data_IF_992728617314
#
_entry.id   IF_992728617314
#
_cell.length_a   1.000
_cell.length_b   1.000
_cell.length_c   1.000
_cell.angle_alpha   90.00
_cell.angle_beta   90.00
_cell.angle_gamma   90.00
#
_symmetry.space_group_name_H-M   'P 1'
#
loop_
_entity.id
_entity.type
_entity.pdbx_description
1 polymer ?
#
# COMPACT_ATOMS: atom_id res chain seq x y z
N UNK A 1 3.96 -17.34 -4.23
CA UNK A 1 3.84 -16.11 -3.51
C UNK A 1 3.03 -16.02 -2.81
N UNK A 2 3.30 -16.33 -1.47
CA UNK A 2 2.37 -15.96 -0.41
C UNK A 2 1.70 -14.78 -0.36
N UNK A 3 -0.07 -14.45 -0.42
CA UNK A 3 -0.34 -12.90 0.06
C UNK A 3 -1.33 -13.06 1.11
N UNK A 4 -1.55 -11.92 1.39
CA UNK A 4 -2.86 -11.77 2.04
C UNK A 4 -4.35 -12.58 1.92
N UNK A 5 -4.32 -13.21 0.86
CA UNK A 5 -5.72 -14.03 0.58
C UNK A 5 -5.66 -15.79 0.89
N UNK A 6 -4.29 -16.02 1.43
CA UNK A 6 -3.93 -17.03 1.88
C UNK A 6 -4.71 -17.61 3.25
N UNK A 7 -4.40 -18.91 3.59
CA UNK A 7 -5.26 -18.89 5.28
C UNK A 7 -3.84 -18.44 6.15
N UNK A 8 -4.09 -18.75 6.97
CA UNK A 8 -3.35 -18.39 8.13
C UNK A 8 -2.09 -19.60 8.77
N UNK A 9 -2.55 -21.18 8.26
CA UNK A 9 -2.00 -22.30 8.14
C UNK A 9 -0.98 -22.18 6.71
N UNK A 10 -1.66 -21.73 5.67
CA UNK A 10 -0.65 -21.81 4.51
C UNK A 10 0.35 -20.88 4.76
N UNK A 11 0.22 -19.43 5.44
CA UNK A 11 1.59 -18.83 5.79
C UNK A 11 2.58 -19.63 6.74
N UNK A 12 1.98 -20.05 7.74
CA UNK A 12 2.59 -20.51 9.17
C UNK A 12 3.08 -21.76 8.83
N UNK A 13 2.69 -22.42 7.93
CA UNK A 13 3.74 -23.90 7.51
C UNK A 13 4.77 -23.78 6.20
N UNK A 14 4.81 -22.10 5.47
CA UNK A 14 5.07 -22.21 4.42
C UNK A 14 6.80 -21.69 5.04
N UNK A 15 6.98 -21.80 5.72
CA UNK A 15 8.80 -21.03 6.46
C UNK A 15 8.80 -19.62 6.16
N UNK A 16 8.07 -18.88 5.34
CA UNK A 16 8.26 -17.33 5.02
C UNK A 16 8.75 -16.72 6.21
N UNK A 17 9.90 -15.82 6.43
CA UNK A 17 10.75 -14.96 7.33
C UNK A 17 10.48 -13.58 6.67
N UNK A 18 10.30 -13.45 5.21
CA UNK A 18 9.91 -11.80 4.62
C UNK A 18 8.73 -11.44 4.17
N UNK A 19 8.05 -10.41 4.71
CA UNK A 19 6.84 -9.56 4.13
C UNK A 19 7.49 -8.21 3.41
N UNK A 20 6.37 -8.11 2.50
CA UNK A 20 6.27 -6.40 1.79
C UNK A 20 4.77 -5.97 2.20
N UNK A 21 5.06 -5.26 2.76
CA UNK A 21 3.76 -4.24 2.52
C UNK A 21 3.83 -3.00 2.13
N UNK A 22 3.08 -3.01 1.05
CA UNK A 22 3.29 -1.62 -0.22
C UNK A 22 1.84 -0.38 0.31
N UNK A 23 2.78 0.39 0.77
CA UNK A 23 2.25 2.13 0.74
C UNK A 23 2.02 2.85 -0.59
N UNK A 24 0.59 3.19 -0.84
CA UNK A 24 0.12 4.05 -1.78
C UNK A 24 -0.57 5.58 -1.35
N UNK A 25 -1.34 6.26 -1.49
CA UNK A 25 -2.00 7.12 -1.66
C UNK A 25 -3.63 7.20 -2.62
N UNK A 26 -4.63 7.81 -1.73
CA UNK A 26 -5.58 8.18 -2.55
C UNK A 26 -5.89 9.96 -3.10
N UNK A 27 -5.41 10.06 -4.19
CA UNK A 27 -5.01 11.82 -4.44
C UNK A 27 -5.47 12.05 -5.72
N UNK A 28 -5.61 13.10 -5.80
CA UNK A 28 -6.04 14.10 -7.23
C UNK A 28 -4.64 13.99 -8.10
N UNK A 29 -5.05 13.38 -9.62
CA UNK A 29 -4.05 12.81 -10.77
C UNK A 29 -4.83 13.87 -11.65
N UNK A 30 -5.22 15.33 -11.50
CA UNK A 30 -6.23 15.88 -12.69
C UNK A 30 -7.31 15.38 -13.14
N UNK A 31 -8.15 15.75 -13.80
CA UNK A 31 -9.15 15.47 -14.72
C UNK A 31 -9.29 14.41 -15.31
N UNK A 32 -8.32 13.62 -15.80
CA UNK A 32 -7.75 12.32 -16.42
C UNK A 32 -7.33 10.83 -15.72
N UNK A 33 -6.80 11.19 -14.61
CA UNK A 33 -6.51 10.27 -14.26
C UNK A 33 -7.25 10.03 -12.78
N UNK A 34 -7.20 8.44 -12.54
CA UNK A 34 -8.02 7.48 -11.27
C UNK A 34 -7.10 7.92 -10.01
N UNK A 35 -7.59 8.43 -9.06
CA UNK A 35 -7.15 8.92 -7.53
C UNK A 35 -6.57 7.91 -7.23
N UNK A 36 -6.37 6.55 -7.45
CA UNK A 36 -5.91 5.28 -7.08
C UNK A 36 -4.15 5.15 -7.51
N UNK A 37 -4.24 5.28 -8.38
CA UNK A 37 -2.63 5.49 -8.95
C UNK A 37 -1.49 4.48 -8.49
N UNK A 38 -1.27 5.81 -7.35
CA UNK A 38 -0.19 5.42 -6.35
C UNK A 38 -0.48 4.44 -5.87
N UNK A 39 -1.51 3.47 -5.12
CA UNK A 39 -1.93 2.51 -4.61
C UNK A 39 -1.58 1.48 -5.66
N UNK A 40 -2.13 1.63 -6.89
CA UNK A 40 -2.17 0.77 -7.89
C UNK A 40 -0.66 0.40 -8.43
N UNK A 41 0.34 1.43 -8.26
CA UNK A 41 1.60 1.10 -8.68
C UNK A 41 2.40 0.45 -7.47
N UNK A 42 2.13 1.00 -6.13
CA UNK A 42 2.77 0.12 -5.04
C UNK A 42 2.24 -1.63 -4.81
N UNK A 43 0.89 -1.60 -5.49
CA UNK A 43 0.43 -2.97 -5.51
C UNK A 43 1.48 -3.68 -6.66
N UNK A 44 1.62 -3.34 -7.64
CA UNK A 44 2.09 -3.98 -8.70
C UNK A 44 3.45 -4.07 -8.50
N UNK A 45 4.40 -3.42 -7.70
CA UNK A 45 5.68 -3.46 -7.67
C UNK A 45 5.82 -4.14 -6.48
N UNK A 46 4.90 -4.44 -5.21
CA UNK A 46 4.90 -5.59 -4.17
C UNK A 46 4.22 -7.18 -4.89
N UNK A 47 3.57 -7.19 -6.35
CA UNK A 47 3.21 -8.57 -6.34
C UNK A 47 5.11 -9.02 -6.67
N UNK A 48 5.26 -8.15 -7.99
CA UNK A 48 6.85 -8.37 -8.63
C UNK A 48 7.74 -8.69 -7.76
N UNK A 49 7.90 -8.10 -6.80
CA UNK A 49 8.87 -7.75 -5.42
C UNK A 49 8.88 -9.17 -4.90
N UNK A 50 7.55 -9.69 -4.63
CA UNK A 50 6.88 -10.90 -3.68
C UNK A 50 7.26 -12.13 -4.50
N UNK A 51 7.32 -12.30 -5.62
CA UNK A 51 7.57 -13.22 -6.79
C UNK A 51 8.73 -13.58 -6.38
N UNK A 52 9.77 -12.49 -6.63
CA UNK A 52 11.43 -12.19 -7.28
C UNK A 52 11.95 -13.05 -5.54
N UNK A 53 11.33 -12.92 -4.81
CA UNK A 53 12.18 -12.26 -3.36
C UNK A 53 11.51 -13.78 -2.23
N UNK A 54 10.37 -14.45 -3.12
CA UNK A 54 9.23 -15.58 -2.00
C UNK A 54 8.99 -14.89 -1.35
N UNK A 55 8.39 -13.63 -1.40
CA UNK A 55 8.03 -12.82 0.12
C UNK A 55 6.46 -13.19 0.06
N UNK A 56 5.77 -13.09 1.33
CA UNK A 56 4.44 -12.87 1.58
C UNK A 56 4.03 -11.34 1.48
N UNK A 57 2.97 -10.80 0.51
CA UNK A 57 2.83 -9.90 0.41
C UNK A 57 1.57 -9.60 1.19
N UNK A 58 1.63 -8.62 1.90
CA UNK A 58 0.20 -7.75 2.48
C UNK A 58 -0.64 -7.16 1.69
N UNK A 59 -1.30 -6.60 2.12
CA UNK A 59 -2.54 -5.96 1.24
C UNK A 59 -1.80 -4.56 1.09
N UNK A 60 -1.88 -3.46 0.04
CA UNK A 60 -1.70 -2.30 0.08
C UNK A 60 -1.83 -1.27 0.80
N UNK A 61 -1.45 -0.01 1.46
CA UNK A 61 -2.63 0.54 2.11
C UNK A 61 -2.82 1.55 1.18
N UNK A 62 -3.47 2.23 0.98
CA UNK A 62 -4.24 2.91 -0.04
C UNK A 62 -4.11 4.45 0.88
N UNK A 63 -2.90 4.78 1.73
CA UNK A 63 -2.81 5.88 2.20
C UNK A 63 -1.51 5.92 2.88
N UNK A 64 -1.57 7.72 2.36
CA UNK A 64 -0.08 7.97 2.71
C UNK A 64 -0.24 9.86 3.21
N UNK A 65 1.04 10.92 3.44
CA UNK A 65 1.01 11.97 3.51
C UNK A 65 0.82 12.82 2.07
N UNK A 66 0.10 13.37 1.38
CA UNK A 66 -0.61 13.90 0.24
C UNK A 66 -0.25 15.08 0.85
N UNK A 67 0.57 15.90 1.56
CA UNK A 67 0.50 17.81 2.18
C UNK A 67 0.47 18.51 0.80
N UNK A 68 0.65 18.38 -0.26
CA UNK A 68 1.09 19.33 -1.59
C UNK A 68 -0.45 19.33 -1.96
N UNK A 69 -1.18 18.35 -1.83
CA UNK A 69 -2.80 19.05 -2.24
C UNK A 69 -3.87 19.32 -1.85
N UNK A 70 -3.09 20.15 -0.31
CA UNK A 70 -3.74 20.56 0.65
C UNK A 70 -5.02 20.90 0.49
N UNK A 71 -5.20 21.99 -0.85
CA UNK A 71 -5.96 23.03 -1.53
C UNK A 71 -6.94 22.29 -2.63
N UNK A 72 -7.40 20.94 -2.65
CA UNK A 72 -8.05 20.80 -3.67
C UNK A 72 -8.92 20.02 -2.96
N UNK A 73 -10.24 19.39 -3.17
CA UNK A 73 -11.20 18.52 -2.94
C UNK A 73 -11.85 17.88 -4.21
N UNK A 74 -12.22 15.99 -4.21
CA UNK A 74 -12.13 15.76 -3.08
C UNK A 74 -11.00 15.29 -2.58
N UNK A 75 -10.53 15.17 -1.53
CA UNK A 75 -9.35 14.58 -0.25
C UNK A 75 -10.30 13.54 0.11
N UNK A 76 -9.79 12.13 0.43
CA UNK A 76 -9.93 11.47 1.54
C UNK A 76 -8.75 11.61 2.36
N UNK A 77 -8.15 12.72 3.31
CA UNK A 77 -7.66 12.72 4.44
C UNK A 77 -8.23 11.69 5.53
N UNK A 78 -7.93 10.78 6.45
CA UNK A 78 -8.25 11.66 7.60
C UNK A 78 -6.82 12.37 8.31
N UNK A 79 -7.56 13.82 8.86
CA UNK A 79 -7.11 14.20 9.55
C UNK A 79 -5.26 13.83 10.77
N UNK A 80 -4.28 13.00 9.36
CA UNK A 80 -3.48 12.31 10.35
C UNK A 80 -2.43 13.43 10.37
N UNK A 81 -1.78 14.17 11.61
CA UNK A 81 -0.73 14.38 11.85
C UNK A 81 0.30 13.77 11.24
N UNK A 82 1.39 14.45 10.08
CA UNK A 82 2.52 13.69 9.82
C UNK A 82 3.33 12.81 10.84
N UNK A 83 3.43 12.89 11.94
CA UNK A 83 3.67 12.37 13.13
C UNK A 83 3.10 10.63 13.12
N UNK A 84 1.86 10.41 12.50
CA UNK A 84 1.20 9.24 12.51
C UNK A 84 1.63 8.07 11.13
N UNK A 85 2.08 8.70 10.56
CA UNK A 85 2.77 7.96 9.24
C UNK A 85 3.44 7.11 9.33
N UNK A 86 4.55 7.88 10.86
CA UNK A 86 5.55 6.77 11.36
C UNK A 86 5.20 5.79 12.32
N UNK A 87 4.21 5.63 12.30
CA UNK A 87 3.53 4.39 12.91
C UNK A 87 3.17 3.13 12.29
N UNK A 88 3.03 3.44 10.86
CA UNK A 88 2.42 2.27 10.09
C UNK A 88 3.79 1.98 8.89
N UNK A 89 4.88 2.25 9.51
CA UNK A 89 5.78 1.83 8.93
C UNK A 89 6.88 1.39 10.32
#
# INVERSE_FOLDING_TARGET
>A
MLSFRNTTTDISSSGVDTAILSVGATEQFGPYLPMHLDTLIAELYAIAYGRQLNAYVLPTIPFNTSEEHANFIPRMDFSWKSDQCREVV
#
